data_IF_227470778309
#
_entry.id   IF_227470778309
#
_cell.length_a   1.000
_cell.length_b   1.000
_cell.length_c   1.000
_cell.angle_alpha   90.00
_cell.angle_beta   90.00
_cell.angle_gamma   90.00
#
_symmetry.space_group_name_H-M   'P 1'
#
loop_
_entity.id
_entity.type
_entity.pdbx_description
1 polymer ?
#
# COMPACT_ATOMS: atom_id res chain seq x y z
N UNK A 1 -25.01 -23.15 -3.07
CA UNK A 1 -23.33 -22.85 -2.02
C UNK A 1 -22.22 -21.56 -2.17
N UNK A 2 -22.40 -20.59 -1.47
CA UNK A 2 -21.47 -19.78 -1.99
C UNK A 2 -20.04 -20.36 -1.83
N UNK A 3 -19.17 -20.21 -3.30
CA UNK A 3 -17.67 -20.50 -3.53
C UNK A 3 -17.46 -19.69 -2.65
N UNK A 4 -16.73 -19.97 -1.35
CA UNK A 4 -15.94 -19.39 -0.25
C UNK A 4 -14.36 -19.56 -1.08
N UNK A 5 -13.46 -18.85 -1.14
CA UNK A 5 -11.86 -18.65 -0.63
C UNK A 5 -11.44 -18.28 0.54
N UNK A 6 -10.71 -19.07 1.45
CA UNK A 6 -10.48 -18.75 2.48
C UNK A 6 -8.74 -19.02 2.63
N UNK A 7 -8.37 -17.54 3.32
CA UNK A 7 -6.97 -16.82 3.63
C UNK A 7 -6.96 -17.57 5.27
N UNK A 8 -5.16 -18.01 5.83
CA UNK A 8 -5.45 -17.94 7.22
C UNK A 8 -4.16 -17.52 7.65
N UNK A 9 -3.73 -16.42 8.44
CA UNK A 9 -2.39 -16.57 9.05
C UNK A 9 -2.04 -16.43 10.44
N UNK A 10 -1.07 -16.65 10.95
CA UNK A 10 -1.42 -17.45 12.26
C UNK A 10 0.49 -17.14 12.35
N UNK A 11 0.70 -16.07 13.13
CA UNK A 11 1.80 -16.15 13.05
C UNK A 11 3.13 -15.54 12.21
N UNK A 12 4.24 -15.29 11.84
CA UNK A 12 5.24 -14.75 11.34
C UNK A 12 5.68 -15.92 10.16
N UNK A 13 5.41 -16.94 10.42
CA UNK A 13 6.23 -18.39 9.26
C UNK A 13 5.28 -18.96 8.85
N UNK A 14 3.70 -18.57 9.08
CA UNK A 14 2.07 -19.22 8.28
C UNK A 14 1.39 -17.73 7.67
N UNK A 15 1.90 -17.11 6.61
CA UNK A 15 0.99 -15.78 6.63
C UNK A 15 0.51 -16.21 5.08
N UNK A 16 -1.01 -15.66 4.78
CA UNK A 16 -1.76 -15.73 4.09
C UNK A 16 -2.14 -17.36 3.53
N UNK A 17 -2.07 -18.65 4.27
CA UNK A 17 -2.15 -19.51 3.73
C UNK A 17 -3.50 -19.74 3.25
N UNK A 18 -3.59 -20.40 1.89
CA UNK A 18 -4.91 -20.76 1.24
C UNK A 18 -5.46 -21.79 2.12
N UNK A 19 -6.65 -21.86 2.74
CA UNK A 19 -7.17 -22.67 3.59
C UNK A 19 -8.50 -23.53 2.85
N UNK A 20 -8.21 -24.70 2.68
CA UNK A 20 -10.02 -25.53 1.68
C UNK A 20 -10.73 -25.95 3.46
N UNK A 21 -12.30 -25.97 2.58
CA UNK A 21 -13.45 -25.76 3.84
C UNK A 21 -12.62 -26.93 4.72
N UNK A 22 -12.05 -28.29 4.19
CA UNK A 22 -11.98 -29.36 5.16
C UNK A 22 -10.64 -28.97 6.35
N UNK A 23 -10.01 -27.99 5.87
CA UNK A 23 -8.73 -27.64 7.07
C UNK A 23 -9.21 -26.88 7.82
N UNK A 24 -10.64 -26.24 7.76
CA UNK A 24 -10.95 -25.72 9.15
C UNK A 24 -11.62 -26.40 10.48
N UNK A 25 -10.82 -26.60 11.09
CA UNK A 25 -11.33 -27.67 12.07
C UNK A 25 -12.95 -27.42 12.96
N UNK A 26 -13.62 -27.85 12.97
CA UNK A 26 -14.80 -27.32 13.68
C UNK A 26 -14.59 -26.94 14.88
N UNK A 27 -15.49 -25.93 15.24
CA UNK A 27 -15.04 -25.45 16.92
C UNK A 27 -15.34 -26.72 18.15
N UNK A 28 -14.60 -26.67 18.80
CA UNK A 28 -14.58 -27.66 19.43
C UNK A 28 -15.89 -27.52 20.86
N UNK A 29 -16.13 -26.26 21.10
CA UNK A 29 -17.05 -25.91 21.75
C UNK A 29 -18.27 -26.08 21.57
N UNK A 30 -19.22 -26.97 22.73
CA UNK A 30 -20.78 -26.76 22.50
C UNK A 30 -21.18 -25.49 22.09
N UNK A 31 -20.36 -24.64 22.19
CA UNK A 31 -21.44 -23.24 22.16
C UNK A 31 -21.08 -22.75 20.29
N UNK A 32 -21.92 -22.59 19.68
CA UNK A 32 -22.07 -22.24 18.55
C UNK A 32 -22.16 -21.21 18.43
N UNK A 33 -21.14 -20.13 17.88
CA UNK A 33 -20.85 -19.17 17.21
C UNK A 33 -21.44 -19.01 15.65
N UNK A 34 -22.45 -18.53 15.85
CA UNK A 34 -22.95 -17.89 14.23
C UNK A 34 -22.99 -16.41 14.13
N UNK A 35 -22.37 -16.58 13.07
CA UNK A 35 -22.46 -14.58 11.55
C UNK A 35 -23.64 -15.14 11.01
N UNK A 36 -23.95 -14.11 10.76
CA UNK A 36 -25.36 -14.05 9.69
C UNK A 36 -25.00 -13.11 9.04
N UNK A 37 -24.93 -13.33 7.62
CA UNK A 37 -24.33 -11.98 6.86
C UNK A 37 -25.96 -11.91 6.07
N UNK A 38 -26.48 -10.65 5.98
CA UNK A 38 -27.86 -10.16 4.83
C UNK A 38 -27.30 -9.14 4.20
N UNK A 39 -27.25 -9.69 2.71
CA UNK A 39 -27.04 -8.78 1.63
C UNK A 39 -27.96 -7.83 1.35
N UNK A 40 -28.90 -7.96 1.93
CA UNK A 40 -29.76 -6.86 1.61
C UNK A 40 -29.98 -5.43 2.52
N UNK A 41 -28.90 -5.65 3.38
CA UNK A 41 -28.65 -4.55 4.40
C UNK A 41 -27.03 -4.01 4.46
N UNK A 42 -26.47 -2.86 3.51
CA UNK A 42 -25.90 -2.25 2.82
C UNK A 42 -25.53 -0.87 3.58
N UNK A 43 -24.14 -0.46 3.36
CA UNK A 43 -23.12 0.42 4.68
C UNK A 43 -22.60 1.71 3.36
N UNK A 44 -21.52 2.17 4.06
CA UNK A 44 -20.30 2.70 3.00
C UNK A 44 -20.20 1.72 1.92
N UNK A 45 -19.38 2.41 1.11
CA UNK A 45 -18.75 1.69 -0.24
C UNK A 45 -17.59 2.37 0.07
N UNK A 46 -16.31 0.79 -0.11
CA UNK A 46 -15.09 1.02 -0.29
C UNK A 46 -14.25 1.71 -1.09
N UNK A 47 -13.58 2.90 -1.15
CA UNK A 47 -12.86 3.24 -2.10
C UNK A 47 -11.94 2.22 -2.65
N UNK A 48 -11.24 1.58 -1.49
CA UNK A 48 -9.75 1.00 -1.49
C UNK A 48 -8.84 0.82 -0.35
N UNK A 49 -8.07 -0.25 -0.50
CA UNK A 49 -6.83 -0.42 0.53
C UNK A 49 -5.63 -0.15 -0.02
N UNK A 50 -4.56 0.72 0.37
CA UNK A 50 -3.44 1.15 0.14
C UNK A 50 -1.85 1.25 1.18
N UNK A 51 -1.01 1.58 0.94
CA UNK A 51 0.10 2.22 1.28
C UNK A 51 0.30 3.54 0.79
N UNK A 52 1.66 4.17 1.12
CA UNK A 52 2.55 5.26 0.61
C UNK A 52 3.53 5.24 0.47
N UNK A 53 3.79 5.56 -0.96
CA UNK A 53 5.68 5.48 -1.35
C UNK A 53 6.06 6.95 -0.71
N UNK A 54 6.35 6.87 0.40
CA UNK A 54 7.49 8.23 1.37
C UNK A 54 8.50 7.98 0.28
N UNK A 55 9.08 9.43 0.45
CA UNK A 55 10.61 9.24 -0.51
C UNK A 55 11.47 8.28 0.18
N UNK A 56 11.85 7.70 1.48
CA UNK A 56 12.49 6.81 1.45
C UNK A 56 11.95 5.26 0.93
N UNK A 57 10.96 5.26 0.73
CA UNK A 57 10.41 3.90 0.61
C UNK A 57 10.30 3.93 -1.11
N UNK A 58 9.91 5.03 -1.76
CA UNK A 58 10.56 5.22 -3.04
C UNK A 58 12.22 5.14 -3.71
N UNK A 59 12.86 5.52 -2.84
CA UNK A 59 14.08 5.46 -3.17
C UNK A 59 14.79 4.13 -2.88
N UNK A 60 14.35 3.25 -1.74
CA UNK A 60 14.80 1.93 -1.63
C UNK A 60 14.27 0.73 -2.88
N UNK A 61 12.70 1.45 -3.04
CA UNK A 61 12.63 0.55 -4.65
C UNK A 61 12.77 0.98 -5.67
N UNK A 62 13.33 2.14 -6.03
CA UNK A 62 13.64 2.97 -7.80
C UNK A 62 15.02 2.56 -7.13
N UNK A 63 15.57 3.37 -6.37
CA UNK A 63 17.36 2.82 -7.00
C UNK A 63 18.20 1.86 -6.00
N UNK A 64 17.82 1.54 -5.14
CA UNK A 64 18.13 0.06 -4.04
C UNK A 64 17.80 -1.18 -4.79
N UNK A 65 16.92 -1.12 -4.90
CA UNK A 65 16.27 -3.01 -5.35
C UNK A 65 16.88 -3.18 -7.00
N UNK A 66 17.35 -4.50 -7.42
CA UNK A 66 17.97 -4.31 -8.58
C UNK A 66 16.10 -4.65 -9.17
N UNK A 67 16.52 -4.52 -10.52
CA UNK A 67 15.45 -4.34 -11.79
C UNK A 67 14.36 -5.47 -11.17
N UNK A 68 15.04 -6.93 -11.29
CA UNK A 68 14.12 -7.98 -10.88
C UNK A 68 13.16 -7.99 -9.82
N UNK A 69 13.88 -7.38 -9.07
CA UNK A 69 13.28 -7.93 -6.91
C UNK A 69 12.34 -6.50 -7.31
N UNK A 70 12.43 -5.31 -7.91
CA UNK A 70 11.32 -4.38 -8.12
C UNK A 70 10.29 -4.77 -8.79
N UNK A 71 10.42 -5.30 -9.79
CA UNK A 71 9.57 -6.04 -10.42
C UNK A 71 8.49 -6.72 -9.45
N UNK A 72 9.24 -7.68 -8.81
CA UNK A 72 8.61 -8.82 -8.12
C UNK A 72 7.85 -8.27 -7.01
N UNK A 73 8.13 -7.11 -6.20
CA UNK A 73 7.87 -6.24 -5.30
C UNK A 73 6.45 -5.43 -5.29
N UNK A 74 6.67 -5.02 -6.84
CA UNK A 74 5.67 -3.93 -7.15
C UNK A 74 4.57 -5.47 -8.07
N UNK A 75 4.79 -6.30 -8.67
CA UNK A 75 3.77 -7.60 -8.87
C UNK A 75 2.84 -7.98 -6.87
N UNK A 76 3.14 -8.03 -6.53
CA UNK A 76 3.13 -8.23 -5.31
C UNK A 76 2.33 -7.46 -4.23
N UNK A 77 2.37 -6.34 -4.81
CA UNK A 77 1.96 -5.14 -3.62
C UNK A 77 0.50 -4.60 -4.64
N UNK A 78 0.92 -4.58 -6.31
CA UNK A 78 -0.44 -4.24 -7.02
C UNK A 78 -1.11 -5.21 -7.81
N UNK A 79 -0.32 -6.48 -8.59
CA UNK A 79 -1.09 -7.53 -8.63
C UNK A 79 -2.54 -7.83 -8.09
N UNK A 80 -3.94 -7.83 -8.70
CA UNK A 80 -4.88 -8.79 -7.86
C UNK A 80 -4.85 -9.84 -7.65
N UNK A 81 -4.45 -10.28 -8.65
CA UNK A 81 -4.39 -12.02 -8.65
C UNK A 81 -3.17 -12.93 -8.01
N UNK A 82 -1.49 -11.95 -8.02
CA UNK A 82 -0.89 -12.42 -7.90
C UNK A 82 -0.23 -11.87 -6.62
N UNK A 83 -0.75 -10.93 -6.38
CA UNK A 83 -0.26 -10.21 -4.87
C UNK A 83 -1.67 -9.52 -4.46
N UNK A 84 -1.23 -8.61 -3.22
CA UNK A 84 -2.42 -8.34 -2.25
C UNK A 84 -3.47 -7.34 -2.85
N UNK A 85 -3.48 -6.37 -3.96
CA UNK A 85 -3.95 -6.04 -4.93
C UNK A 85 -3.96 -4.40 -4.32
N UNK A 86 -3.28 -3.65 -3.77
CA UNK A 86 -3.02 -2.27 -3.29
C UNK A 86 -3.97 -1.34 -4.77
N UNK A 87 -5.08 -0.84 -4.06
CA UNK A 87 -5.74 0.18 -4.95
C UNK A 87 -5.85 1.46 -4.55
N UNK A 88 -5.16 2.25 -3.68
CA UNK A 88 -4.93 3.31 -3.25
C UNK A 88 -3.38 3.43 -2.80
N UNK A 89 -3.31 4.66 -3.50
CA UNK A 89 -1.48 5.28 -2.55
C UNK A 89 -1.76 6.62 -2.24
N UNK A 90 -1.62 6.74 -0.93
CA UNK A 90 -0.97 8.14 -0.05
C UNK A 90 0.11 8.52 -0.62
N UNK A 91 0.15 9.77 -1.57
CA UNK A 91 1.12 10.51 -1.63
C UNK A 91 1.65 11.78 -0.86
N UNK A 92 3.04 11.99 0.10
CA UNK A 92 3.20 12.74 0.45
C UNK A 92 3.55 14.13 -0.37
N UNK A 93 2.88 15.73 -0.17
CA UNK A 93 3.43 16.76 -0.58
C UNK A 93 4.53 17.11 -0.23
N UNK A 94 5.87 17.62 -0.70
CA UNK A 94 7.19 18.19 0.10
C UNK A 94 7.48 16.62 1.05
N UNK A 95 8.24 17.18 1.72
CA UNK A 95 8.99 16.62 2.68
C UNK A 95 8.11 15.51 3.82
N UNK A 96 8.06 14.60 3.91
CA UNK A 96 7.84 13.75 5.12
C UNK A 96 8.54 13.51 6.46
N UNK A 97 8.06 13.12 6.98
CA UNK A 97 9.18 12.96 8.69
C UNK A 97 9.92 11.39 8.10
N UNK A 98 9.74 10.99 7.07
CA UNK A 98 10.34 9.90 5.91
C UNK A 98 11.04 10.07 4.85
N UNK A 99 11.10 11.31 4.60
CA UNK A 99 12.04 11.90 3.79
C UNK A 99 13.43 11.68 3.91
N UNK A 100 14.63 11.88 3.10
CA UNK A 100 15.91 11.57 2.96
C UNK A 100 16.24 13.07 3.45
N UNK A 101 15.52 13.77 2.96
CA UNK A 101 15.94 15.70 3.35
C UNK A 101 14.85 16.57 3.31
N UNK A 102 14.68 17.51 4.23
CA UNK A 102 13.49 18.45 4.53
C UNK A 102 13.91 19.40 2.95
N UNK A 103 12.56 19.19 2.64
CA UNK A 103 12.34 19.84 1.17
C UNK A 103 10.93 19.92 1.39
N UNK A 104 10.61 21.45 0.76
CA UNK A 104 9.40 21.80 -0.10
C UNK A 104 9.11 21.89 -1.47
N UNK A 105 8.96 22.06 -2.44
CA UNK A 105 8.57 21.99 -3.50
C UNK A 105 8.58 23.51 -4.12
N UNK A 106 9.07 24.55 -3.23
CA UNK A 106 9.04 26.27 -3.46
C UNK A 106 10.21 26.27 -2.27
N UNK A 107 11.38 25.70 -1.60
CA UNK A 107 12.19 26.37 -0.75
C UNK A 107 13.00 27.64 -1.57
N UNK A 108 13.27 28.49 -1.24
CA UNK A 108 13.91 29.60 -1.14
C UNK A 108 15.49 30.20 0.04
N UNK A 109 16.56 30.61 -0.81
CA UNK A 109 17.37 31.15 0.54
C UNK A 109 17.16 31.59 1.02
N UNK A 110 18.19 31.99 2.53
CA UNK A 110 17.52 32.59 3.63
C UNK A 110 17.03 34.22 3.58
N UNK A 111 15.91 34.57 3.92
CA UNK A 111 15.57 36.11 3.63
C UNK A 111 14.56 36.72 2.00
N UNK A 112 14.37 35.14 1.56
CA UNK A 112 14.13 35.36 -0.23
C UNK A 112 12.69 34.33 0.00
N UNK A 113 12.16 35.35 -0.63
CA UNK A 113 10.53 34.87 -0.66
C UNK A 113 10.00 34.74 -2.13
N UNK A 114 9.23 33.80 -2.43
CA UNK A 114 8.64 33.38 -4.54
C UNK A 114 7.68 33.66 -4.11
N UNK A 115 6.70 34.23 -4.06
CA UNK A 115 4.96 34.31 -3.86
C UNK A 115 4.33 34.35 -5.14
N UNK A 116 5.19 34.38 -6.62
CA UNK A 116 4.44 33.63 -7.76
C UNK A 116 4.58 32.47 -8.16
N UNK A 117 5.63 31.67 -6.93
CA UNK A 117 6.17 30.04 -7.55
C UNK A 117 6.70 30.23 -8.70
N UNK A 118 7.98 31.30 -9.18
CA UNK A 118 8.70 31.18 -10.42
C UNK A 118 9.85 30.09 -9.76
N UNK A 119 10.18 29.51 -8.70
CA UNK A 119 10.95 29.01 -8.43
C UNK A 119 10.32 27.24 -7.90
N UNK A 120 9.38 26.90 -8.05
CA UNK A 120 8.42 25.76 -7.76
C UNK A 120 8.90 24.73 -8.76
N UNK A 121 9.30 23.65 -8.03
CA UNK A 121 9.65 22.45 -8.77
C UNK A 121 9.30 21.13 -7.87
N UNK A 122 9.61 20.10 -8.50
CA UNK A 122 8.86 18.43 -8.61
C UNK A 122 9.87 17.76 -8.45
N UNK A 123 10.95 18.30 -9.42
CA UNK A 123 12.23 17.58 -9.67
C UNK A 123 12.84 16.64 -8.85
N UNK A 124 12.70 16.99 -7.64
CA UNK A 124 12.73 15.91 -6.49
C UNK A 124 12.04 14.28 -6.11
N UNK A 125 10.59 14.63 -6.52
CA UNK A 125 9.70 13.70 -6.55
C UNK A 125 10.01 12.64 -8.37
N UNK A 126 10.59 13.94 -9.04
CA UNK A 126 10.60 13.03 -10.57
C UNK A 126 11.74 12.17 -10.73
N UNK A 127 12.85 11.92 -9.31
CA UNK A 127 14.12 11.59 -9.69
C UNK A 127 13.69 10.03 -9.31
N UNK A 128 12.63 9.91 -7.65
CA UNK A 128 12.34 8.31 -7.42
C UNK A 128 10.73 8.48 -7.51
N UNK A 129 9.76 9.13 -6.85
CA UNK A 129 8.56 8.88 -6.56
C UNK A 129 7.68 8.79 -7.94
N UNK A 130 7.90 9.99 -8.83
CA UNK A 130 7.05 9.07 -10.10
C UNK A 130 7.03 8.20 -10.70
N UNK A 131 8.38 8.00 -11.22
CA UNK A 131 9.04 6.81 -11.85
C UNK A 131 8.12 5.56 -11.09
N UNK A 132 7.35 5.31 -10.19
CA UNK A 132 7.11 3.85 -9.35
C UNK A 132 5.78 4.09 -9.63
N UNK A 133 5.07 5.38 -9.94
CA UNK A 133 3.85 5.50 -10.51
C UNK A 133 3.24 5.53 -11.19
N UNK A 134 3.81 5.05 -12.58
CA UNK A 134 3.44 4.67 -13.94
C UNK A 134 3.16 3.22 -13.82
#
# INVERSE_FOLDING_TARGET
MLNMTIYQSNGEEELFVRKDKEQLAPGTSDTKHTVVIDEEQTFQEMDGFGASFTDSAAYLIHQVLETKQRSELMTRLFDPNEGIGLSVLRQPMGASDYARDFYSYNDMPEGQTDVELDQFSIAHDEEDIIPLLK
#
